data_IF_838280323657
#
_entry.id   IF_838280323657
#
_cell.length_a   1.000
_cell.length_b   1.000
_cell.length_c   1.000
_cell.angle_alpha   90.00
_cell.angle_beta   90.00
_cell.angle_gamma   90.00
#
_symmetry.space_group_name_H-M   'P 1'
#
loop_
_entity.id
_entity.type
_entity.pdbx_description
1 polymer ?
#
# COMPACT_ATOMS: atom_id res chain seq x y z
N UNK A 1 -55.04 -8.70 -2.12
CA UNK A 1 -55.76 -8.49 -3.56
C UNK A 1 -55.98 -9.73 -3.85
N UNK A 2 -57.25 -10.14 -4.15
CA UNK A 2 -58.02 -11.72 -4.38
C UNK A 2 -59.24 -11.45 -5.29
N UNK A 3 -59.12 -12.27 -6.16
CA UNK A 3 -60.70 -12.07 -7.03
C UNK A 3 -60.37 -13.60 -8.00
N UNK A 4 -62.01 -13.31 -8.26
CA UNK A 4 -62.55 -14.98 -8.64
C UNK A 4 -62.72 -14.39 -10.50
N UNK A 5 -61.65 -15.74 -11.01
CA UNK A 5 -61.43 -16.08 -12.46
C UNK A 5 -63.14 -15.64 -13.23
N UNK A 6 -64.39 -16.32 -12.52
CA UNK A 6 -65.61 -16.21 -13.43
C UNK A 6 -65.98 -14.53 -13.55
N UNK A 7 -65.64 -13.72 -12.47
CA UNK A 7 -66.17 -12.54 -12.47
C UNK A 7 -65.17 -11.62 -13.51
N UNK A 8 -63.96 -11.63 -13.56
CA UNK A 8 -62.86 -10.85 -14.38
C UNK A 8 -62.52 -11.39 -15.39
N UNK A 9 -62.54 -12.66 -15.49
CA UNK A 9 -62.16 -13.43 -16.81
C UNK A 9 -60.44 -13.58 -16.96
N UNK A 10 -59.93 -12.83 -16.22
CA UNK A 10 -58.55 -12.83 -15.91
C UNK A 10 -57.63 -13.15 -15.13
N UNK A 11 -55.99 -13.94 -15.06
CA UNK A 11 -55.74 -14.83 -14.24
C UNK A 11 -54.46 -13.46 -13.80
N UNK A 12 -54.16 -12.38 -14.29
CA UNK A 12 -53.11 -11.42 -13.95
C UNK A 12 -53.51 -9.93 -14.15
N UNK A 13 -53.03 -9.39 -13.44
CA UNK A 13 -53.30 -7.62 -13.77
C UNK A 13 -51.68 -7.16 -13.31
N UNK A 14 -51.52 -6.08 -14.46
CA UNK A 14 -50.54 -5.65 -14.58
C UNK A 14 -50.56 -4.13 -14.25
N UNK A 15 -50.20 -3.50 -12.61
CA UNK A 15 -49.79 -2.84 -11.91
C UNK A 15 -49.11 -1.42 -12.47
N UNK A 16 -49.75 -0.24 -12.66
CA UNK A 16 -48.64 0.39 -13.50
C UNK A 16 -47.39 1.39 -12.27
N UNK A 17 -48.18 1.08 -11.39
CA UNK A 17 -47.54 2.36 -9.91
C UNK A 17 -47.84 2.05 -9.03
N UNK A 18 -46.39 1.54 -8.10
CA UNK A 18 -46.64 0.70 -6.97
C UNK A 18 -46.99 1.56 -5.47
N UNK A 19 -47.64 2.95 -5.83
CA UNK A 19 -48.19 3.75 -4.69
C UNK A 19 -49.82 3.93 -4.29
N UNK A 20 -50.08 2.49 -5.43
CA UNK A 20 -51.62 1.95 -5.21
C UNK A 20 -51.52 0.96 -4.79
N UNK A 21 -50.51 0.39 -3.71
CA UNK A 21 -50.35 -0.90 -3.51
C UNK A 21 -49.46 -0.54 -2.04
N UNK A 22 -49.59 -1.54 -1.38
CA UNK A 22 -49.51 -1.58 -0.42
C UNK A 22 -47.82 -2.88 -0.67
N UNK A 23 -46.22 -1.81 -0.31
CA UNK A 23 -45.20 -2.24 -0.62
C UNK A 23 -44.25 -2.79 1.02
N UNK A 24 -43.57 -3.40 0.94
CA UNK A 24 -42.63 -3.39 1.97
C UNK A 24 -41.32 -2.53 2.20
N UNK A 25 -40.94 -2.08 3.21
CA UNK A 25 -39.96 -0.82 3.34
C UNK A 25 -38.72 -1.83 3.11
N UNK A 26 -37.99 -1.52 2.25
CA UNK A 26 -36.59 -2.19 2.19
C UNK A 26 -35.56 -1.31 2.47
N UNK A 27 -34.79 -1.27 3.78
CA UNK A 27 -33.92 -0.05 4.26
C UNK A 27 -32.46 -1.16 4.46
N UNK A 28 -31.27 -0.38 4.42
CA UNK A 28 -30.09 -0.78 4.90
C UNK A 28 -30.17 -0.72 6.43
N UNK A 29 -28.53 -1.20 6.98
CA UNK A 29 -28.59 -0.92 8.24
C UNK A 29 -27.92 0.57 8.53
N UNK A 30 -28.14 1.44 8.55
CA UNK A 30 -27.85 2.69 8.83
C UNK A 30 -26.68 3.01 9.64
N UNK A 31 -25.13 2.81 9.06
CA UNK A 31 -24.43 3.41 9.96
C UNK A 31 -23.38 4.71 9.15
N UNK A 32 -23.49 5.84 10.52
CA UNK A 32 -23.71 7.35 10.29
C UNK A 32 -22.03 8.11 9.58
N UNK A 33 -21.91 7.80 8.73
CA UNK A 33 -20.57 8.02 8.34
C UNK A 33 -20.16 8.42 6.90
N UNK A 34 -21.80 8.69 5.98
CA UNK A 34 -21.69 9.54 4.99
C UNK A 34 -23.52 10.06 4.42
N UNK A 35 -22.75 11.68 4.17
CA UNK A 35 -23.93 11.98 3.87
C UNK A 35 -25.02 11.34 2.44
N UNK A 36 -25.51 10.63 3.12
CA UNK A 36 -26.23 10.09 2.02
C UNK A 36 -27.88 10.42 1.49
N UNK A 37 -27.62 11.17 0.05
CA UNK A 37 -28.44 11.84 -0.69
C UNK A 37 -28.99 10.78 -1.95
N UNK A 38 -29.10 9.69 -1.96
CA UNK A 38 -28.85 8.51 -2.91
C UNK A 38 -29.25 7.15 -2.90
N UNK A 39 -29.93 6.69 -1.54
CA UNK A 39 -30.36 5.43 -1.32
C UNK A 39 -31.90 5.32 -2.07
N UNK A 40 -32.02 4.71 -2.86
CA UNK A 40 -33.75 4.48 -3.76
C UNK A 40 -33.65 2.85 -3.41
N UNK A 41 -35.12 2.90 -3.76
CA UNK A 41 -36.17 1.56 -3.90
C UNK A 41 -36.82 1.33 -4.86
N UNK A 42 -37.27 0.84 -6.18
CA UNK A 42 -38.00 0.77 -6.92
C UNK A 42 -38.66 0.09 -7.38
N UNK A 43 -39.88 -0.37 -7.47
CA UNK A 43 -40.66 -1.18 -7.83
C UNK A 43 -41.26 -0.90 -9.56
N UNK A 44 -40.51 -2.18 -10.33
CA UNK A 44 -41.10 -2.28 -11.74
C UNK A 44 -41.93 -3.43 -12.19
N UNK A 45 -42.65 -3.27 -13.00
CA UNK A 45 -43.28 -4.52 -13.92
C UNK A 45 -43.90 -5.74 -12.76
N UNK A 46 -44.88 -4.69 -12.12
CA UNK A 46 -45.63 -5.26 -11.28
C UNK A 46 -46.98 -6.10 -11.41
N UNK A 47 -46.72 -7.51 -11.63
CA UNK A 47 -47.55 -8.42 -11.45
C UNK A 47 -48.12 -8.65 -10.41
N UNK A 48 -50.00 -8.61 -10.62
CA UNK A 48 -51.34 -9.38 -9.45
C UNK A 48 -51.41 -10.35 -10.06
N UNK A 49 -51.69 -11.37 -9.26
CA UNK A 49 -52.21 -12.82 -9.97
C UNK A 49 -53.71 -13.27 -8.63
N UNK A 50 -54.61 -13.59 -9.47
CA UNK A 50 -55.68 -13.44 -8.70
C UNK A 50 -56.05 -14.39 -7.94
N UNK A 51 -55.00 -15.21 -7.59
CA UNK A 51 -54.85 -16.02 -5.67
C UNK A 51 -54.14 -15.04 -4.40
N UNK A 52 -53.97 -14.04 -5.21
CA UNK A 52 -53.58 -12.54 -4.04
C UNK A 52 -51.58 -12.77 -4.02
N UNK A 53 -51.24 -13.38 -4.97
CA UNK A 53 -49.56 -12.95 -4.98
C UNK A 53 -49.55 -12.22 -5.78
N UNK A 54 -48.48 -11.32 -5.42
CA UNK A 54 -47.90 -9.71 -6.55
C UNK A 54 -46.45 -10.63 -6.15
N UNK A 55 -46.03 -10.02 -7.71
CA UNK A 55 -44.43 -10.04 -7.87
C UNK A 55 -44.17 -8.90 -9.18
N UNK A 56 -42.91 -8.81 -8.56
CA UNK A 56 -42.39 -7.45 -9.23
C UNK A 56 -40.74 -6.99 -9.13
N UNK A 57 -40.09 -6.24 -10.03
CA UNK A 57 -38.74 -5.98 -10.32
C UNK A 57 -38.40 -5.17 -9.54
N UNK A 58 -37.52 -5.48 -8.00
CA UNK A 58 -36.77 -4.73 -7.76
C UNK A 58 -36.23 -4.03 -7.98
N UNK A 59 -35.29 -2.66 -7.97
CA UNK A 59 -34.32 -1.58 -8.74
C UNK A 59 -33.95 -1.16 -7.55
N UNK A 60 -32.51 -1.43 -6.53
CA UNK A 60 -32.40 -1.00 -5.63
C UNK A 60 -30.78 -0.51 -5.58
N UNK A 61 -30.74 0.85 -4.75
CA UNK A 61 -28.97 1.64 -4.96
C UNK A 61 -29.03 1.75 -3.40
N UNK A 62 -28.40 0.75 -2.43
CA UNK A 62 -27.61 1.19 -1.28
C UNK A 62 -26.40 1.17 -0.83
N UNK A 63 -26.03 1.61 -0.15
CA UNK A 63 -24.47 1.31 0.16
C UNK A 63 -24.49 0.01 1.11
N UNK A 64 -22.83 -1.05 0.47
CA UNK A 64 -22.57 -1.80 1.20
C UNK A 64 -21.81 -1.39 2.74
N UNK A 65 -21.94 -2.61 3.07
CA UNK A 65 -20.77 -2.61 4.84
C UNK A 65 -19.66 -3.42 3.99
N UNK A 66 -18.37 -3.24 3.47
CA UNK A 66 -17.61 -3.80 3.74
C UNK A 66 -15.89 -4.17 4.92
N UNK A 67 -15.94 -4.99 4.79
CA UNK A 67 -15.01 -5.48 5.60
C UNK A 67 -13.85 -5.76 4.64
N UNK A 68 -12.73 -5.22 4.46
CA UNK A 68 -11.52 -4.90 3.51
C UNK A 68 -10.03 -5.40 4.45
N UNK A 69 -9.36 -6.63 3.56
CA UNK A 69 -8.04 -6.70 3.54
C UNK A 69 -7.18 -5.95 2.87
N UNK A 70 -6.23 -4.81 3.57
CA UNK A 70 -5.18 -4.18 3.05
C UNK A 70 -4.16 -4.99 2.79
N UNK A 71 -3.72 -6.02 3.63
CA UNK A 71 -2.59 -6.49 3.65
C UNK A 71 -1.70 -6.80 2.62
N UNK A 72 -2.40 -6.75 0.86
CA UNK A 72 -2.09 -6.48 -0.12
C UNK A 72 -1.82 -5.45 -1.06
N UNK A 73 -2.43 -4.35 -0.62
CA UNK A 73 -2.56 -3.42 -1.00
C UNK A 73 -1.21 -2.65 -2.01
N UNK A 74 -1.93 -2.19 -3.09
CA UNK A 74 -3.20 -2.06 -3.90
C UNK A 74 -3.77 -3.27 -4.48
N UNK A 75 -3.40 -4.38 -4.16
CA UNK A 75 -4.02 -5.56 -5.07
C UNK A 75 -5.25 -6.02 -3.93
N UNK A 76 -6.07 -5.06 -3.65
CA UNK A 76 -6.55 -5.59 -2.31
C UNK A 76 -7.82 -6.53 -2.30
N UNK A 77 -8.26 -7.39 -1.21
CA UNK A 77 -9.76 -8.03 -1.48
C UNK A 77 -10.72 -7.60 -0.77
N UNK A 78 -11.91 -7.67 -0.80
CA UNK A 78 -12.96 -6.63 -0.05
C UNK A 78 -13.94 -7.98 -0.40
N UNK A 79 -14.40 -7.74 0.79
CA UNK A 79 -15.60 -8.03 1.44
C UNK A 79 -16.79 -7.72 1.65
N UNK A 80 -18.00 -7.25 0.82
CA UNK A 80 -18.69 -6.44 0.89
C UNK A 80 -20.62 -6.78 0.76
N UNK A 81 -20.91 -6.47 1.97
CA UNK A 81 -21.84 -7.43 2.24
C UNK A 81 -23.70 -6.42 2.42
N UNK A 82 -24.22 -6.29 1.16
CA UNK A 82 -25.45 -5.65 1.34
C UNK A 82 -26.69 -6.46 2.48
N UNK A 83 -26.53 -5.54 3.25
CA UNK A 83 -27.77 -5.39 4.29
C UNK A 83 -28.84 -5.27 4.33
N UNK A 84 -30.20 -6.04 4.06
CA UNK A 84 -31.61 -5.69 3.41
C UNK A 84 -32.23 -5.97 5.01
N UNK A 85 -33.14 -4.87 5.69
CA UNK A 85 -34.52 -5.22 6.33
C UNK A 85 -35.04 -4.23 6.36
N UNK A 86 -36.42 -4.33 7.00
CA UNK A 86 -37.46 -3.61 7.31
C UNK A 86 -37.78 -2.81 8.69
N UNK A 87 -36.79 -1.43 8.71
CA UNK A 87 -37.15 -0.88 9.61
C UNK A 87 -38.43 -0.62 10.27
N UNK A 88 -39.80 -0.27 9.78
CA UNK A 88 -41.23 0.30 9.73
C UNK A 88 -41.58 -1.35 10.31
N UNK A 89 -41.21 -2.24 10.35
CA UNK A 89 -41.80 -3.37 10.17
C UNK A 89 -40.83 -4.87 10.41
N UNK A 90 -39.82 -4.94 11.15
CA UNK A 90 -38.67 -5.61 11.39
C UNK A 90 -39.56 -7.45 11.60
N UNK A 91 -40.78 -7.31 12.64
CA UNK A 91 -41.24 -8.74 13.08
C UNK A 91 -42.06 -9.33 12.36
N UNK A 92 -43.03 -8.32 11.25
CA UNK A 92 -43.94 -8.93 10.43
C UNK A 92 -43.03 -9.53 9.05
N UNK A 93 -42.53 -8.41 8.41
CA UNK A 93 -41.63 -8.40 7.23
C UNK A 93 -40.53 -9.95 7.08
N UNK A 94 -40.84 -10.99 6.76
CA UNK A 94 -39.92 -12.09 6.33
C UNK A 94 -39.55 -12.14 5.13
N UNK A 95 -38.08 -12.61 5.08
CA UNK A 95 -37.45 -13.07 3.36
C UNK A 95 -37.09 -13.91 3.48
N UNK A 96 -36.81 -14.55 2.26
CA UNK A 96 -36.64 -15.83 1.77
C UNK A 96 -35.56 -16.00 0.59
N UNK A 97 -34.44 -17.09 0.26
CA UNK A 97 -34.13 -16.70 -1.52
C UNK A 97 -35.25 -17.92 -1.54
N UNK A 98 -35.46 -17.47 -3.16
CA UNK A 98 -36.25 -18.94 -3.42
C UNK A 98 -35.15 -19.95 -4.13
N UNK A 99 -33.79 -20.08 -3.92
CA UNK A 99 -32.81 -20.91 -4.36
C UNK A 99 -32.49 -21.75 -3.22
N UNK A 100 -32.88 -21.30 -1.87
CA UNK A 100 -31.93 -22.67 -0.74
C UNK A 100 -33.25 -22.33 0.41
N UNK A 101 -33.34 -23.70 0.63
CA UNK A 101 -34.67 -24.37 1.34
C UNK A 101 -34.81 -23.17 2.42
N UNK A 102 -36.47 -22.44 2.12
CA UNK A 102 -37.09 -22.27 2.89
C UNK A 102 -37.06 -21.35 4.50
N UNK A 103 -35.87 -21.28 4.60
CA UNK A 103 -35.67 -20.58 5.93
C UNK A 103 -35.64 -19.08 5.96
N UNK A 104 -36.79 -18.94 6.38
CA UNK A 104 -37.91 -17.16 6.51
C UNK A 104 -36.51 -16.22 7.33
N UNK A 105 -35.93 -15.24 7.28
CA UNK A 105 -35.18 -14.69 7.93
C UNK A 105 -35.60 -13.24 7.81
N UNK A 106 -35.69 -12.28 8.84
CA UNK A 106 -36.34 -10.75 9.52
C UNK A 106 -34.97 -10.19 8.54
N UNK A 107 -33.85 -10.48 8.06
CA UNK A 107 -32.70 -9.75 7.42
C UNK A 107 -32.14 -10.52 6.37
N UNK A 108 -31.86 -9.72 5.38
CA UNK A 108 -31.14 -10.58 4.15
C UNK A 108 -29.91 -10.03 4.16
N UNK A 109 -28.80 -10.74 4.12
CA UNK A 109 -27.23 -9.94 4.02
C UNK A 109 -26.54 -10.91 2.11
N UNK A 110 -26.64 -10.15 1.44
CA UNK A 110 -26.28 -10.38 0.36
C UNK A 110 -24.66 -10.37 0.56
N UNK A 111 -23.50 -11.12 0.20
CA UNK A 111 -22.29 -10.46 0.21
C UNK A 111 -21.64 -11.28 -0.43
N UNK A 112 -20.69 -10.15 -1.47
CA UNK A 112 -19.71 -10.34 -2.68
C UNK A 112 -18.23 -10.28 -2.19
N UNK A 113 -17.51 -11.35 -2.51
CA UNK A 113 -15.86 -10.89 -2.64
C UNK A 113 -15.88 -10.15 -3.89
N UNK A 114 -14.86 -9.34 -3.74
CA UNK A 114 -14.47 -8.51 -4.96
C UNK A 114 -12.70 -8.15 -4.92
N UNK A 115 -12.00 -9.12 -5.34
CA UNK A 115 -10.73 -8.75 -5.80
C UNK A 115 -10.52 -7.49 -6.22
N UNK A 116 -9.70 -6.15 -6.39
CA UNK A 116 -9.25 -5.31 -6.65
C UNK A 116 -8.00 -5.53 -7.58
N UNK A 117 -7.44 -5.38 -8.96
CA UNK A 117 -6.14 -5.90 -9.41
C UNK A 117 -5.41 -4.34 -9.85
N UNK A 118 -5.15 -4.15 -9.16
CA UNK A 118 -4.55 -2.59 -9.52
C UNK A 118 -2.42 -2.59 -9.54
N UNK A 119 -2.20 -3.07 -10.87
CA UNK A 119 -1.10 -3.48 -11.13
C UNK A 119 -0.49 -2.16 -11.86
N UNK A 120 -0.98 -0.91 -12.02
CA UNK A 120 -0.17 0.48 -12.36
C UNK A 120 -0.19 1.24 -11.46
N UNK A 121 -0.71 0.93 -10.32
CA UNK A 121 -0.84 1.63 -9.28
C UNK A 121 -0.11 1.27 -8.12
N UNK A 122 0.40 -0.18 -8.54
CA UNK A 122 1.53 -0.85 -7.58
C UNK A 122 2.84 -0.33 -8.42
N UNK A 123 2.94 0.19 -9.64
CA UNK A 123 3.93 0.12 -10.25
C UNK A 123 4.46 1.74 -10.18
N UNK A 124 3.54 2.57 -10.29
CA UNK A 124 3.94 3.71 -9.31
C UNK A 124 4.16 4.00 -8.24
N UNK A 125 4.10 3.31 -7.71
CA UNK A 125 4.45 3.58 -5.57
C UNK A 125 5.64 3.32 -5.70
N UNK A 126 5.74 1.68 -6.05
CA UNK A 126 7.22 0.95 -6.06
C UNK A 126 8.81 1.24 -6.21
N UNK A 127 8.21 2.02 -8.16
CA UNK A 127 9.26 2.36 -8.88
C UNK A 127 10.04 3.34 -7.98
N UNK A 128 9.57 5.21 -7.88
CA UNK A 128 10.24 5.43 -7.51
C UNK A 128 11.15 5.06 -6.00
N UNK A 129 10.92 4.09 -4.94
CA UNK A 129 11.45 4.29 -3.77
C UNK A 129 12.08 2.76 -4.18
N UNK A 130 12.25 2.43 -5.89
CA UNK A 130 13.39 0.89 -5.57
C UNK A 130 14.50 1.87 -6.30
N UNK A 131 13.84 3.24 -7.39
CA UNK A 131 14.84 3.77 -7.95
C UNK A 131 15.78 4.69 -7.21
N UNK A 132 15.14 5.08 -6.19
CA UNK A 132 16.19 6.08 -5.24
C UNK A 132 16.97 5.12 -3.99
N UNK A 133 16.24 3.76 -3.95
CA UNK A 133 17.46 2.76 -2.69
C UNK A 133 18.54 2.70 -3.50
N UNK A 134 18.16 2.37 -5.24
CA UNK A 134 19.25 2.01 -6.06
C UNK A 134 20.51 2.94 -5.89
N UNK A 135 19.89 4.16 -6.10
CA UNK A 135 21.09 5.46 -5.96
C UNK A 135 21.34 5.44 -4.41
N UNK A 136 21.06 4.83 -3.85
CA UNK A 136 21.57 5.04 -1.97
C UNK A 136 22.49 4.16 -1.63
N UNK A 137 22.19 3.21 -2.46
CA UNK A 137 23.11 1.56 -2.57
C UNK A 137 24.31 1.83 -3.30
N UNK A 138 24.18 2.89 -4.31
CA UNK A 138 25.36 2.39 -5.49
C UNK A 138 26.07 3.98 -5.20
N UNK A 139 25.40 5.00 -4.20
CA UNK A 139 26.01 5.51 -3.80
C UNK A 139 27.84 5.83 -3.03
N UNK A 140 28.68 4.74 -2.50
CA UNK A 140 29.79 4.49 -2.47
C UNK A 140 30.57 4.29 -3.61
N UNK A 141 30.02 4.09 -4.78
CA UNK A 141 30.58 4.18 -6.33
C UNK A 141 30.95 5.76 -6.24
N UNK A 142 30.53 6.46 -6.30
CA UNK A 142 30.64 7.95 -6.26
C UNK A 142 31.60 8.67 -5.62
N UNK A 143 32.87 9.28 -6.53
CA UNK A 143 33.33 10.13 -6.06
C UNK A 143 33.56 10.62 -4.07
N UNK A 144 33.60 11.52 -4.15
CA UNK A 144 34.15 12.04 -2.64
C UNK A 144 33.42 11.80 -1.69
N UNK A 145 33.48 11.95 0.06
CA UNK A 145 32.56 11.71 0.45
C UNK A 145 31.14 12.91 0.62
N UNK A 146 31.78 13.68 0.03
CA UNK A 146 30.39 14.96 0.10
C UNK A 146 29.25 14.63 -1.06
N UNK A 147 29.69 14.43 -2.12
CA UNK A 147 28.79 13.47 -3.35
C UNK A 147 28.25 12.48 -2.93
N UNK A 148 28.46 11.64 -2.55
CA UNK A 148 28.28 10.70 -1.36
C UNK A 148 26.90 10.78 -0.22
N UNK A 149 27.00 11.57 0.43
CA UNK A 149 26.54 12.14 1.28
C UNK A 149 25.15 12.79 0.48
N UNK A 150 25.34 13.74 -0.55
CA UNK A 150 24.55 14.35 -1.30
C UNK A 150 23.05 14.03 -1.98
N UNK A 151 23.69 12.48 -2.39
CA UNK A 151 23.36 11.57 -3.78
C UNK A 151 22.04 10.82 -2.50
N UNK A 152 22.58 10.24 -1.37
CA UNK A 152 21.85 9.79 -0.18
C UNK A 152 20.84 10.65 0.25
N UNK A 153 21.07 12.04 0.74
CA UNK A 153 19.78 12.67 0.97
C UNK A 153 18.96 13.55 -0.03
N UNK A 154 19.48 12.75 -1.27
CA UNK A 154 18.72 13.24 -2.46
C UNK A 154 17.48 12.25 -2.89
N UNK A 155 18.11 10.80 -2.26
CA UNK A 155 17.02 9.72 -1.99
C UNK A 155 16.36 9.54 -1.29
N UNK A 156 16.91 10.12 -0.02
CA UNK A 156 15.99 10.45 1.20
C UNK A 156 14.55 10.87 0.44
N UNK A 157 15.30 12.49 0.09
CA UNK A 157 14.21 12.98 -0.37
C UNK A 157 12.86 12.66 -0.96
N UNK A 158 13.21 12.01 -1.48
CA UNK A 158 12.89 11.04 -3.01
C UNK A 158 11.54 10.43 -2.16
N UNK A 159 12.45 9.96 -1.30
CA UNK A 159 11.73 8.30 -0.32
C UNK A 159 10.54 9.13 0.27
N UNK A 160 10.83 10.41 1.42
CA UNK A 160 9.98 11.02 1.84
C UNK A 160 8.62 11.54 1.11
N UNK A 161 9.27 12.10 0.00
CA UNK A 161 7.95 12.82 -1.48
C UNK A 161 6.78 11.42 -1.61
N UNK A 162 7.28 10.32 -1.84
CA UNK A 162 7.04 9.28 -2.42
C UNK A 162 6.24 8.67 -1.40
N UNK A 163 6.31 8.73 -0.25
CA UNK A 163 5.68 8.41 0.94
C UNK A 163 4.64 9.40 1.29
N UNK A 164 4.48 10.52 1.11
CA UNK A 164 3.30 11.49 0.92
C UNK A 164 2.38 10.92 0.39
N UNK A 165 3.37 10.92 -1.27
CA UNK A 165 1.69 10.07 -2.07
C UNK A 165 1.41 8.69 -2.20
N UNK A 166 1.90 8.12 -0.99
CA UNK A 166 1.19 6.90 -0.62
C UNK A 166 0.02 7.12 0.51
N UNK A 167 0.25 8.09 1.23
CA UNK A 167 -0.15 8.69 2.22
C UNK A 167 -1.35 9.45 1.56
N UNK A 168 -1.66 9.75 0.61
CA UNK A 168 -2.59 10.45 -0.19
C UNK A 168 -3.67 9.71 -0.80
N UNK A 169 -3.37 8.21 -1.25
CA UNK A 169 -4.22 7.10 -1.85
C UNK A 169 -4.20 6.21 -0.78
N UNK A 170 -4.03 6.17 0.31
CA UNK A 170 -4.60 5.34 1.63
C UNK A 170 -5.89 5.77 2.13
N UNK A 171 -6.81 4.68 2.59
CA UNK A 171 -7.96 5.73 3.07
C UNK A 171 -7.92 6.32 4.47
N UNK A 172 -8.98 7.07 4.56
CA UNK A 172 -8.84 8.35 5.49
C UNK A 172 -8.52 7.54 7.22
N UNK A 173 -9.54 6.36 6.97
CA UNK A 173 -9.21 5.97 8.17
C UNK A 173 -8.45 5.29 8.80
N UNK A 174 -7.30 5.15 7.97
CA UNK A 174 -6.31 4.11 7.95
C UNK A 174 -6.56 2.48 8.01
N UNK A 175 -5.55 1.74 7.48
CA UNK A 175 -5.56 0.35 7.29
C UNK A 175 -6.37 -0.56 8.67
N UNK A 176 -6.91 0.21 9.14
CA UNK A 176 -7.33 -0.51 10.58
C UNK A 176 -6.42 -1.60 11.21
N UNK A 177 -6.49 -2.81 11.33
CA UNK A 177 -5.68 -3.66 12.55
C UNK A 177 -4.62 -4.18 11.44
N UNK A 178 -5.09 -4.37 10.57
CA UNK A 178 -3.67 -5.08 9.29
C UNK A 178 -2.73 -3.93 8.89
N UNK A 179 -1.42 -4.33 8.85
CA UNK A 179 -0.10 -3.41 8.41
C UNK A 179 -0.04 -3.72 6.54
N UNK A 180 -0.29 -2.76 5.93
CA UNK A 180 -0.11 -3.48 4.65
C UNK A 180 1.78 -3.45 3.84
N UNK A 181 1.80 -4.93 3.27
CA UNK A 181 2.82 -5.05 3.16
C UNK A 181 3.55 -3.68 2.45
N UNK A 182 3.24 -3.40 1.33
CA UNK A 182 3.77 -1.80 0.82
C UNK A 182 4.24 -0.76 2.37
N UNK A 183 3.92 -0.88 2.91
CA UNK A 183 3.81 0.35 4.37
C UNK A 183 5.55 -0.14 4.88
N UNK A 184 5.54 -2.06 4.87
CA UNK A 184 6.61 -2.96 5.66
C UNK A 184 7.63 -2.01 4.43
N UNK A 185 7.62 -2.52 3.39
CA UNK A 185 8.38 -1.83 2.43
C UNK A 185 9.17 -0.63 2.23
N UNK A 186 8.43 0.27 2.43
CA UNK A 186 8.64 1.70 2.71
C UNK A 186 9.66 1.91 3.53
N UNK A 187 9.18 1.39 5.06
CA UNK A 187 9.92 1.95 6.19
C UNK A 187 10.93 1.59 6.24
N UNK A 188 11.43 -0.13 5.65
CA UNK A 188 12.51 -0.64 5.37
C UNK A 188 13.53 0.08 4.62
N UNK A 189 13.10 0.26 3.61
CA UNK A 189 14.02 1.42 2.45
C UNK A 189 14.61 2.27 2.87
N UNK A 190 13.30 3.02 3.77
CA UNK A 190 14.12 4.42 4.43
C UNK A 190 14.53 4.35 5.49
N UNK A 191 14.75 3.24 6.34
CA UNK A 191 15.04 2.73 7.61
C UNK A 191 16.68 2.44 6.92
N UNK A 192 16.81 1.48 6.33
CA UNK A 192 17.95 0.85 5.25
C UNK A 192 19.09 2.22 5.03
N UNK A 193 18.33 3.34 4.18
CA UNK A 193 18.69 4.96 3.36
C UNK A 193 19.22 5.29 5.08
N UNK A 194 19.11 6.18 5.83
CA UNK A 194 18.59 7.00 6.79
C UNK A 194 20.52 5.83 7.80
N UNK A 195 19.96 4.64 7.96
CA UNK A 195 21.71 3.87 8.79
C UNK A 195 22.50 3.80 7.21
N UNK A 196 22.27 3.63 6.27
CA UNK A 196 23.37 4.10 5.38
C UNK A 196 23.99 5.40 5.55
N UNK A 197 23.26 6.43 5.06
CA UNK A 197 23.43 7.86 5.51
C UNK A 197 24.34 8.13 6.77
N UNK A 198 23.99 7.63 8.03
CA UNK A 198 24.79 8.15 9.15
C UNK A 198 25.69 6.95 9.64
N UNK A 199 26.04 6.25 8.87
CA UNK A 199 27.38 4.91 9.03
C UNK A 199 28.09 5.94 7.77
N UNK A 200 27.80 6.88 6.96
CA UNK A 200 28.88 7.19 5.57
C UNK A 200 29.17 8.86 6.41
N UNK A 201 28.28 9.41 7.07
CA UNK A 201 28.26 10.80 8.08
C UNK A 201 29.35 10.39 8.82
N UNK A 202 29.23 9.15 9.86
CA UNK A 202 30.80 9.30 10.79
C UNK A 202 31.58 8.47 10.33
N UNK A 203 31.56 7.77 9.35
CA UNK A 203 33.12 8.01 8.83
C UNK A 203 33.43 8.93 7.79
N UNK A 204 33.12 9.55 7.30
CA UNK A 204 33.01 11.25 6.75
C UNK A 204 33.84 12.38 7.98
N UNK A 205 33.22 12.14 9.08
CA UNK A 205 33.68 13.42 10.48
C UNK A 205 34.95 12.14 10.82
N UNK A 206 34.92 11.07 10.71
CA UNK A 206 36.44 10.28 11.06
C UNK A 206 37.55 10.82 10.31
N UNK A 207 37.32 10.75 8.99
CA UNK A 207 38.30 10.75 8.50
C UNK A 207 39.00 12.43 8.02
N UNK A 208 38.26 13.23 8.17
CA UNK A 208 38.53 14.84 8.60
C UNK A 208 39.36 15.31 9.91
N UNK A 209 39.66 14.33 10.72
CA UNK A 209 40.28 14.23 12.02
C UNK A 209 41.69 14.29 11.19
N UNK A 210 42.68 15.31 11.57
CA UNK A 210 44.38 14.65 11.08
C UNK A 210 45.08 14.45 11.95
N UNK A 211 45.86 13.01 11.66
CA UNK A 211 46.51 12.05 12.17
C UNK A 211 48.09 12.12 11.71
N UNK A 212 48.86 12.52 12.83
CA UNK A 212 50.89 12.54 12.91
C UNK A 212 50.87 11.25 12.90
N UNK A 213 50.06 10.19 13.39
CA UNK A 213 50.89 9.19 12.93
C UNK A 213 50.83 7.95 11.56
N UNK A 214 51.67 7.37 11.37
CA UNK A 214 51.46 6.58 10.20
C UNK A 214 51.00 5.27 10.47
N UNK A 215 50.08 5.01 9.38
CA UNK A 215 48.95 4.11 9.82
C UNK A 215 49.77 2.88 9.68
N UNK A 216 49.22 1.42 10.45
CA UNK A 216 49.88 0.54 10.73
C UNK A 216 49.94 0.12 9.02
N UNK A 217 51.15 -1.27 8.45
CA UNK A 217 50.68 -1.68 7.27
C UNK A 217 49.98 -2.55 6.39
N UNK A 218 49.48 -3.32 7.83
CA UNK A 218 48.53 -4.24 7.78
C UNK A 218 47.22 -3.39 7.05
N UNK A 219 46.64 -2.38 7.42
CA UNK A 219 45.68 -1.75 7.31
C UNK A 219 45.61 -1.45 5.87
N UNK A 220 46.87 -0.29 5.56
CA UNK A 220 46.86 -0.02 3.98
C UNK A 220 46.73 -0.89 3.11
N UNK A 221 47.78 -2.29 3.64
CA UNK A 221 47.39 -3.13 2.25
C UNK A 221 45.96 -3.50 2.56
N UNK A 222 45.05 -3.92 3.08
CA UNK A 222 43.48 -4.13 3.47
C UNK A 222 43.16 -3.23 2.72
N UNK A 223 43.66 -2.00 3.08
CA UNK A 223 42.34 -0.77 2.26
C UNK A 223 42.69 -1.13 0.42
N UNK A 224 43.77 -1.44 0.22
CA UNK A 224 44.22 -1.39 -0.96
C UNK A 224 43.51 -2.26 -1.86
N UNK A 225 43.75 -3.74 -0.97
CA UNK A 225 42.98 -5.02 -1.80
C UNK A 225 41.44 -4.54 -1.86
N UNK A 226 40.63 -3.94 -0.52
CA UNK A 226 39.61 -3.90 -1.01
C UNK A 226 39.08 -3.11 -1.83
N UNK A 227 39.86 -1.78 -2.02
CA UNK A 227 39.56 -0.60 -3.38
C UNK A 227 40.18 -1.01 -4.35
N UNK A 228 40.84 -1.74 -4.76
CA UNK A 228 40.99 -2.85 -5.79
C UNK A 228 40.24 -3.92 -6.43
N UNK A 229 38.95 -4.32 -5.52
CA UNK A 229 38.31 -5.81 -5.71
C UNK A 229 37.33 -4.37 -5.69
N UNK A 230 36.77 -3.54 -5.35
CA UNK A 230 35.37 -2.62 -5.85
C UNK A 230 35.86 -1.48 -6.64
N UNK A 231 36.67 -1.47 -7.58
CA UNK A 231 36.31 -0.33 -8.65
C UNK A 231 36.35 0.84 -8.43
N UNK A 232 37.17 1.01 -6.98
CA UNK A 232 36.98 2.62 -7.09
C UNK A 232 37.76 3.52 -7.45
N UNK A 233 37.49 4.79 -8.25
CA UNK A 233 37.95 5.87 -8.94
C UNK A 233 39.28 6.21 -7.73
N UNK A 234 39.80 6.13 -8.30
CA UNK A 234 41.06 6.25 -7.26
C UNK A 234 40.87 8.85 -7.17
N UNK A 235 40.90 8.69 -6.08
CA UNK A 235 41.09 10.51 -6.37
C UNK A 235 42.78 11.09 -6.85
N UNK A 236 42.75 11.45 -8.22
CA UNK A 236 44.23 11.94 -8.32
C UNK A 236 44.90 12.05 -7.49
N UNK A 237 45.60 11.55 -7.69
CA UNK A 237 46.84 12.49 -6.83
C UNK A 237 47.64 13.11 -7.52
N UNK A 238 47.68 14.08 -6.74
CA UNK A 238 48.79 16.09 -7.39
C UNK A 238 49.67 15.33 -6.79
N UNK A 239 50.66 15.79 -7.88
CA UNK A 239 51.90 15.68 -7.71
C UNK A 239 52.86 15.92 -6.51
N UNK A 240 53.10 15.03 -6.12
CA UNK A 240 54.10 15.26 -4.72
C UNK A 240 55.29 16.35 -5.04
N UNK A 241 55.40 17.73 -4.83
CA UNK A 241 56.21 18.45 -4.22
C UNK A 241 57.23 18.41 -3.12
N UNK A 242 58.46 17.42 -3.03
CA UNK A 242 59.54 16.95 -2.74
C UNK A 242 60.05 17.52 -1.39
N UNK A 243 59.35 18.52 -0.34
CA UNK A 243 60.04 19.55 0.83
C UNK A 243 59.06 19.44 2.06
N UNK A 244 57.59 19.09 2.22
CA UNK A 244 57.00 19.43 2.95
C UNK A 244 57.09 18.22 3.91
N UNK A 245 56.71 17.89 5.19
CA UNK A 245 56.47 17.19 6.38
C UNK A 245 55.76 15.64 5.84
N UNK A 246 55.92 14.49 5.48
CA UNK A 246 55.58 13.37 5.34
C UNK A 246 54.08 13.27 5.85
N UNK A 247 52.72 14.06 4.80
CA UNK A 247 51.28 14.16 5.33
C UNK A 247 50.87 12.49 5.22
N UNK A 248 50.93 11.87 5.92
CA UNK A 248 50.25 10.50 5.89
C UNK A 248 48.43 10.71 5.90
N UNK A 249 47.77 11.93 6.07
CA UNK A 249 46.27 12.10 5.69
C UNK A 249 45.83 11.90 4.23
N UNK A 250 46.36 11.55 2.96
CA UNK A 250 46.10 10.49 2.05
C UNK A 250 45.75 9.23 2.44
N UNK A 251 46.84 8.53 3.09
CA UNK A 251 46.72 7.33 3.48
C UNK A 251 45.53 6.64 4.29
N UNK A 252 45.55 8.11 5.36
CA UNK A 252 44.39 7.40 6.28
C UNK A 252 42.91 7.32 5.88
N UNK A 253 42.65 8.51 4.56
CA UNK A 253 41.74 8.80 3.70
C UNK A 253 41.21 7.38 2.97
N UNK A 254 42.24 7.18 2.62
CA UNK A 254 42.23 5.69 1.97
C UNK A 254 41.82 4.61 2.61
N UNK A 255 41.62 4.39 3.89
CA UNK A 255 41.39 3.46 4.70
C UNK A 255 40.22 3.68 5.30
N UNK A 256 39.77 5.20 5.31
CA UNK A 256 38.24 5.44 5.62
C UNK A 256 37.31 5.20 4.30
N UNK A 257 37.84 5.51 3.30
CA UNK A 257 36.73 5.08 2.03
C UNK A 257 36.95 3.80 1.50
N UNK A 258 37.99 2.77 1.82
CA UNK A 258 37.53 1.43 2.08
C UNK A 258 37.04 0.94 2.75
N UNK A 259 36.59 1.24 4.57
CA UNK A 259 36.18 1.11 5.59
C UNK A 259 34.20 1.71 5.11
N UNK A 260 34.03 2.83 4.69
CA UNK A 260 32.64 3.04 3.82
C UNK A 260 32.34 2.14 2.74
N UNK A 261 33.57 1.78 1.71
CA UNK A 261 32.77 1.24 0.74
C UNK A 261 32.30 -0.75 1.15
N UNK A 262 33.11 -1.13 2.27
CA UNK A 262 32.82 -2.32 2.92
C UNK A 262 31.61 -2.17 3.90
N UNK A 263 31.61 -1.11 4.61
CA UNK A 263 30.06 -1.04 5.05
C UNK A 263 28.86 -1.38 4.26
N UNK A 264 29.03 -0.34 3.20
CA UNK A 264 28.05 -0.36 2.07
C UNK A 264 26.76 -1.25 1.37
N UNK A 265 29.11 -2.18 1.05
CA UNK A 265 28.05 -3.42 0.78
C UNK A 265 27.56 -4.59 1.32
N UNK A 266 28.05 -4.74 2.72
CA UNK A 266 27.15 -5.20 3.97
C UNK A 266 25.59 -4.94 4.21
N UNK A 267 25.51 -3.19 3.83
CA UNK A 267 24.10 -3.26 3.68
C UNK A 267 23.68 -3.01 2.61
N UNK A 268 24.15 -2.86 1.17
CA UNK A 268 23.51 -3.94 0.03
C UNK A 268 23.25 -4.75 -0.18
N UNK A 269 23.90 -6.04 0.50
CA UNK A 269 23.35 -7.47 0.62
C UNK A 269 22.04 -7.90 1.35
N UNK A 270 22.43 -6.49 2.96
CA UNK A 270 20.88 -6.64 3.85
C UNK A 270 19.43 -6.29 2.91
N UNK A 271 19.69 -5.23 2.01
CA UNK A 271 18.66 -4.35 1.59
C UNK A 271 18.16 -5.76 0.67
N UNK A 272 19.08 -6.55 -0.36
CA UNK A 272 18.58 -7.18 -1.22
C UNK A 272 17.72 -8.41 -0.38
N UNK A 273 18.45 -8.79 0.64
CA UNK A 273 17.72 -9.74 1.36
C UNK A 273 16.42 -9.62 2.11
N UNK A 274 16.41 -8.04 2.78
CA UNK A 274 15.40 -7.91 2.79
C UNK A 274 14.07 -7.63 2.17
N UNK A 275 14.29 -6.96 0.55
CA UNK A 275 13.53 -7.21 -0.42
C UNK A 275 13.06 -8.36 -0.61
N UNK A 276 13.84 -9.27 -0.68
CA UNK A 276 13.50 -10.87 -1.45
C UNK A 276 12.28 -11.53 -0.24
N UNK A 277 12.80 -10.89 1.34
CA UNK A 277 11.64 -11.49 2.06
C UNK A 277 10.50 -10.69 2.02
N UNK A 278 10.04 -9.75 2.11
CA UNK A 278 9.28 -8.64 1.97
C UNK A 278 8.22 -9.14 0.77
N UNK A 279 8.84 -9.26 -0.27
CA UNK A 279 8.17 -9.95 -1.63
C UNK A 279 7.80 -10.92 -1.84
N UNK A 280 8.00 -11.61 -1.02
CA UNK A 280 7.85 -13.47 -0.59
C UNK A 280 6.80 -13.97 0.65
N UNK A 281 6.56 -13.23 1.51
CA UNK A 281 5.81 -12.95 2.85
C UNK A 281 4.62 -12.08 2.03
#
# INVERSE_FOLDING_TARGET
MKWSFNDWKTDTLNIRSYGKLWVPDINSDKFQTSSQSGDYAQFYDIIAKNNGNVTGRLELKMQAYCDIDYTNFPDDDKRCCFRMKSTLYPHYIRYYLSQTDGNKAQIIELCMQVRRHSSTLRIELMLPMMISSLFAVTAPLFGSFRDQINVKLFAILIQLISFTFLAMKTPQVGFGETVPNIYTFYVFTLSITVISLLSTSVISAMSRVQRKLPPAHRYTLLAAAINSSFCSTNEISNPVDGTSVKDYHHDWLQIYISINNMVSLMIFFAYVIGIIIIFYI
#
